data_IF_622391499760
#
_entry.id   IF_622391499760
#
_cell.length_a   1.000
_cell.length_b   1.000
_cell.length_c   1.000
_cell.angle_alpha   90.00
_cell.angle_beta   90.00
_cell.angle_gamma   90.00
#
_symmetry.space_group_name_H-M   'P 1'
#
loop_
_entity.id
_entity.type
_entity.pdbx_description
1 polymer ?
#
# COMPACT_ATOMS: atom_id res chain seq x y z
N UNK A 1 -15.83 14.91 3.62
CA UNK A 1 -15.98 13.18 4.33
C UNK A 1 -16.22 12.67 3.47
N UNK A 2 -16.07 11.44 3.70
CA UNK A 2 -16.49 10.00 2.83
C UNK A 2 -18.11 10.06 2.82
N UNK A 3 -18.91 9.76 2.28
CA UNK A 3 -20.15 9.05 2.31
C UNK A 3 -20.97 8.04 3.31
N UNK A 4 -19.50 7.52 3.73
CA UNK A 4 -20.17 6.50 5.46
C UNK A 4 -20.20 7.30 6.57
N UNK A 5 -19.47 8.93 6.46
CA UNK A 5 -19.08 9.98 7.36
C UNK A 5 -18.22 9.11 8.61
N UNK A 6 -17.23 8.34 8.32
CA UNK A 6 -16.18 7.96 9.05
C UNK A 6 -15.22 8.30 9.14
N UNK A 7 -14.63 9.35 8.02
CA UNK A 7 -13.65 10.10 7.69
C UNK A 7 -13.80 11.37 7.91
N UNK A 8 -13.08 12.48 7.78
CA UNK A 8 -13.21 13.69 7.73
C UNK A 8 -11.37 14.24 7.30
N UNK A 9 -11.62 14.69 6.21
CA UNK A 9 -10.23 14.74 5.70
C UNK A 9 -10.52 16.84 5.39
N UNK A 10 -9.44 17.21 6.26
CA UNK A 10 -9.20 18.76 6.16
C UNK A 10 -7.73 19.29 5.84
N UNK A 11 -8.57 20.43 5.19
CA UNK A 11 -7.01 21.12 4.44
C UNK A 11 -7.00 22.67 4.89
N UNK A 12 -5.23 22.78 5.42
CA UNK A 12 -4.98 23.97 6.11
C UNK A 12 -3.54 24.10 6.02
N UNK A 13 -3.11 24.89 6.18
CA UNK A 13 -1.46 25.80 6.91
C UNK A 13 -1.72 25.14 8.11
N UNK A 14 -0.54 24.40 8.52
CA UNK A 14 0.40 24.22 9.74
C UNK A 14 0.08 25.17 10.87
N UNK A 15 -0.18 26.52 10.71
CA UNK A 15 -0.40 27.09 11.74
C UNK A 15 -2.30 27.13 11.85
N UNK A 16 -2.98 26.77 11.19
CA UNK A 16 -4.50 26.60 11.41
C UNK A 16 -4.95 25.43 12.09
N UNK A 17 -3.98 24.86 11.88
CA UNK A 17 -4.14 23.28 12.66
C UNK A 17 -3.07 23.56 13.94
N UNK A 18 -2.09 23.95 14.23
CA UNK A 18 -1.87 24.06 15.52
C UNK A 18 -2.96 25.06 16.56
N UNK A 19 -3.62 25.99 15.57
CA UNK A 19 -4.69 26.74 16.66
C UNK A 19 -5.47 26.00 16.83
N UNK A 20 -6.02 24.89 16.15
CA UNK A 20 -7.64 24.26 15.74
C UNK A 20 -7.22 23.29 17.03
N UNK A 21 -6.25 22.49 16.93
CA UNK A 21 -5.98 21.59 17.77
C UNK A 21 -4.91 21.67 19.00
N UNK A 22 -4.64 23.27 19.30
CA UNK A 22 -3.53 23.14 19.96
C UNK A 22 -2.57 22.32 20.41
N UNK A 23 -1.91 22.68 19.55
CA UNK A 23 -0.56 21.65 19.26
C UNK A 23 0.66 22.49 18.62
N UNK A 24 1.65 22.36 18.24
CA UNK A 24 2.88 23.11 17.70
C UNK A 24 3.60 22.61 17.06
N UNK A 25 3.71 22.03 15.68
CA UNK A 25 4.29 21.97 14.75
C UNK A 25 5.36 22.18 14.19
N UNK A 26 6.57 21.26 14.71
CA UNK A 26 7.84 21.32 14.61
C UNK A 26 8.80 20.71 12.80
N UNK A 27 10.04 21.21 12.74
CA UNK A 27 10.61 20.43 11.75
C UNK A 27 11.87 19.54 12.55
N UNK A 28 12.10 18.00 12.14
CA UNK A 28 12.68 16.83 12.84
C UNK A 28 13.73 16.66 11.56
N UNK A 29 14.94 16.33 11.78
CA UNK A 29 15.85 16.03 10.89
C UNK A 29 15.79 14.74 11.24
N UNK A 30 15.59 13.83 10.02
CA UNK A 30 15.74 12.32 10.95
C UNK A 30 17.27 11.63 10.06
N UNK A 31 18.23 11.23 10.75
CA UNK A 31 19.91 10.71 10.33
C UNK A 31 19.19 9.61 9.23
N UNK A 32 20.48 9.75 8.46
CA UNK A 32 20.29 8.30 7.63
C UNK A 32 20.69 7.07 8.43
N UNK A 33 19.74 6.08 8.37
CA UNK A 33 20.52 4.62 9.43
C UNK A 33 21.03 3.50 8.18
N UNK A 34 21.87 3.34 8.35
CA UNK A 34 22.50 2.22 7.68
C UNK A 34 21.73 0.75 7.78
N UNK A 35 22.13 -0.13 6.67
CA UNK A 35 21.01 -0.89 6.67
C UNK A 35 21.36 -2.46 7.75
N UNK A 36 20.43 -2.66 8.11
CA UNK A 36 20.54 -3.62 9.58
C UNK A 36 19.29 -4.80 9.73
N UNK A 37 19.78 -5.57 10.08
CA UNK A 37 18.51 -6.69 10.47
C UNK A 37 17.63 -6.89 9.31
N UNK A 38 18.35 -7.28 8.48
CA UNK A 38 17.81 -7.36 6.88
C UNK A 38 16.66 -6.35 5.85
N UNK A 39 16.78 -5.08 6.75
CA UNK A 39 16.48 -3.53 6.24
C UNK A 39 16.93 -3.32 5.50
N UNK A 40 16.82 -2.19 4.40
CA UNK A 40 17.84 -1.67 3.48
C UNK A 40 17.78 -0.11 4.38
N UNK A 41 18.87 0.46 3.79
CA UNK A 41 19.02 1.49 4.53
C UNK A 41 18.09 3.05 4.15
N UNK A 42 17.77 3.07 4.96
CA UNK A 42 17.11 5.02 5.09
C UNK A 42 17.65 5.96 4.54
N UNK A 43 17.35 6.80 3.80
CA UNK A 43 18.14 8.23 3.71
C UNK A 43 18.22 8.92 4.83
N UNK A 44 18.84 10.18 5.23
CA UNK A 44 18.27 11.35 5.92
C UNK A 44 17.07 12.03 5.22
N UNK A 45 15.93 12.29 6.22
CA UNK A 45 14.78 12.73 5.83
C UNK A 45 14.80 14.36 6.62
N UNK A 46 13.66 14.98 6.13
CA UNK A 46 13.22 16.20 6.95
C UNK A 46 12.31 16.26 7.13
N UNK A 47 11.28 15.88 8.50
CA UNK A 47 9.90 15.76 8.66
C UNK A 47 9.25 16.54 9.58
N UNK A 48 7.80 16.75 9.21
CA UNK A 48 7.57 18.04 10.60
C UNK A 48 6.51 16.78 11.23
N UNK A 49 6.15 17.54 12.61
CA UNK A 49 5.83 16.47 13.51
C UNK A 49 5.20 17.52 15.12
N UNK A 50 4.48 17.17 15.74
CA UNK A 50 3.99 17.95 17.43
C UNK A 50 5.00 16.46 18.47
N UNK A 51 5.19 16.87 19.33
CA UNK A 51 5.53 16.35 20.55
C UNK A 51 4.42 16.41 21.65
N UNK A 52 3.28 16.96 21.50
CA UNK A 52 2.21 17.70 21.56
C UNK A 52 1.38 17.10 21.32
N UNK A 53 -0.31 16.37 22.15
CA UNK A 53 -1.48 15.50 21.90
C UNK A 53 -2.31 16.73 21.19
N UNK A 54 -3.13 16.55 20.49
CA UNK A 54 -4.17 17.17 19.89
C UNK A 54 -5.78 17.53 20.91
N UNK A 55 -5.64 18.23 20.88
CA UNK A 55 -6.79 18.90 22.09
C UNK A 55 -7.93 18.96 20.99
N UNK A 56 -9.32 18.60 21.33
CA UNK A 56 -10.57 18.16 21.45
C UNK A 56 -11.65 19.40 21.95
N UNK A 57 -12.22 19.22 21.55
CA UNK A 57 -13.37 20.43 22.74
C UNK A 57 -14.39 18.84 22.96
N UNK A 58 -14.55 18.44 24.13
CA UNK A 58 -15.14 17.38 25.34
C UNK A 58 -16.37 17.41 24.24
N UNK A 59 -17.18 18.15 23.50
CA UNK A 59 -18.31 17.82 22.58
C UNK A 59 -17.99 17.17 21.06
N UNK A 60 -17.08 16.64 21.15
CA UNK A 60 -16.70 16.23 19.62
C UNK A 60 -15.43 15.29 19.78
N UNK A 61 -14.63 15.04 20.81
CA UNK A 61 -13.85 14.13 21.00
C UNK A 61 -14.17 12.31 21.31
N UNK A 62 -15.06 12.47 22.04
CA UNK A 62 -15.74 11.15 22.21
C UNK A 62 -16.15 10.62 20.98
N UNK A 63 -16.31 10.90 19.97
CA UNK A 63 -16.62 10.70 18.28
C UNK A 63 -15.38 10.72 17.50
N UNK A 64 -14.03 11.04 18.24
CA UNK A 64 -12.73 10.99 17.14
C UNK A 64 -11.98 9.83 17.57
N UNK A 65 -11.88 8.97 16.91
CA UNK A 65 -10.90 7.72 17.23
C UNK A 65 -9.25 8.12 17.07
N UNK A 66 -8.70 9.15 16.24
CA UNK A 66 -7.88 9.36 15.79
C UNK A 66 -7.75 10.70 14.74
N UNK A 67 -6.56 11.16 14.92
CA UNK A 67 -6.50 12.33 14.28
C UNK A 67 -5.15 12.38 13.25
N UNK A 68 -4.94 11.64 12.09
CA UNK A 68 -3.89 11.47 11.12
C UNK A 68 -3.26 12.71 10.42
N UNK A 69 -1.99 12.74 9.87
CA UNK A 69 -1.63 13.92 9.29
C UNK A 69 -0.86 14.88 10.09
N UNK A 70 -0.58 15.12 11.50
CA UNK A 70 0.16 15.85 12.11
C UNK A 70 1.44 15.75 11.66
N UNK A 71 1.92 14.78 11.33
CA UNK A 71 3.45 14.06 10.58
C UNK A 71 3.05 13.92 8.82
N UNK A 72 4.25 14.20 8.82
CA UNK A 72 4.68 13.50 7.31
C UNK A 72 5.95 12.74 7.27
N UNK A 73 6.19 11.73 8.82
CA UNK A 73 7.23 10.51 8.31
C UNK A 73 6.24 9.60 8.11
N UNK A 74 7.04 9.16 7.09
CA UNK A 74 6.48 7.60 6.58
C UNK A 74 7.04 6.64 6.68
N UNK A 75 6.40 5.87 7.88
CA UNK A 75 7.15 4.62 8.13
C UNK A 75 6.73 3.51 7.20
N UNK A 76 5.89 3.55 6.64
CA UNK A 76 5.28 2.14 5.64
C UNK A 76 6.22 1.89 4.70
N UNK A 77 6.35 0.54 4.70
CA UNK A 77 7.27 0.25 3.72
C UNK A 77 6.82 -1.01 3.08
N UNK A 78 7.09 -0.95 1.52
CA UNK A 78 6.64 -2.27 0.64
C UNK A 78 7.01 -3.48 1.38
N UNK A 79 6.63 -4.76 1.62
CA UNK A 79 7.49 -6.13 1.89
C UNK A 79 8.35 -5.96 0.90
N UNK A 80 9.46 -6.55 1.62
CA UNK A 80 10.69 -6.82 0.55
C UNK A 80 10.69 -8.12 -0.07
N UNK A 81 10.26 -8.12 -1.01
CA UNK A 81 10.92 -9.51 -1.63
C UNK A 81 12.09 -10.21 -0.84
N UNK A 82 11.87 -10.67 -0.55
CA UNK A 82 12.81 -11.83 0.06
C UNK A 82 13.30 -12.95 -0.77
N UNK A 83 14.50 -13.14 -1.82
CA UNK A 83 14.55 -13.80 -2.73
C UNK A 83 15.81 -14.61 -1.66
N UNK A 84 14.74 -16.13 -1.42
CA UNK A 84 15.38 -16.41 -0.63
C UNK A 84 16.94 -17.17 -1.35
N UNK A 85 18.17 -16.91 -0.46
CA UNK A 85 18.84 -17.51 -1.05
C UNK A 85 19.29 -18.74 -0.83
N UNK A 86 19.12 -19.77 -2.07
CA UNK A 86 19.11 -20.99 -2.26
C UNK A 86 18.19 -21.80 -2.54
N UNK A 87 17.25 -21.21 -2.76
CA UNK A 87 15.95 -22.49 -3.36
C UNK A 87 16.24 -22.88 -4.90
N UNK A 88 16.91 -23.66 -5.07
CA UNK A 88 17.30 -24.47 -6.25
C UNK A 88 15.65 -24.81 -6.25
N UNK A 89 15.77 -24.68 -7.68
CA UNK A 89 13.75 -24.80 -8.04
C UNK A 89 13.89 -26.25 -7.65
N UNK A 90 12.85 -27.51 -7.62
CA UNK A 90 12.84 -28.49 -7.68
C UNK A 90 12.01 -28.66 -9.15
N UNK A 91 12.94 -29.65 -10.08
CA UNK A 91 12.58 -30.35 -11.35
C UNK A 91 10.76 -30.70 -11.14
N UNK A 92 10.23 -29.77 -11.78
CA UNK A 92 8.99 -29.33 -12.06
C UNK A 92 9.11 -28.58 -13.70
N UNK A 93 8.67 -29.70 -14.61
CA UNK A 93 8.56 -29.88 -15.93
C UNK A 93 8.04 -28.44 -16.54
N UNK A 94 9.12 -27.34 -16.48
CA UNK A 94 8.64 -26.05 -16.83
C UNK A 94 8.41 -25.68 -18.57
N UNK A 95 7.32 -24.68 -18.26
CA UNK A 95 7.10 -24.69 -19.72
C UNK A 95 8.39 -23.42 -19.98
N UNK A 96 8.63 -23.73 -20.86
CA UNK A 96 9.85 -22.89 -21.73
C UNK A 96 9.96 -21.21 -21.60
N UNK A 97 9.83 -21.11 -20.75
CA UNK A 97 10.22 -19.07 -20.49
C UNK A 97 11.32 -19.38 -19.17
N UNK A 98 12.52 -18.74 -20.33
CA UNK A 98 13.97 -18.77 -19.15
C UNK A 98 13.66 -17.68 -17.93
N UNK A 99 12.60 -18.08 -17.51
CA UNK A 99 12.55 -17.78 -15.44
C UNK A 99 13.42 -18.25 -14.66
N UNK A 100 14.70 -17.93 -14.52
CA UNK A 100 15.76 -18.84 -13.70
C UNK A 100 14.93 -18.68 -12.21
N UNK A 101 13.98 -19.58 -11.56
CA UNK A 101 14.38 -19.54 -10.27
C UNK A 101 13.19 -18.66 -9.72
N UNK A 102 12.09 -18.37 -10.39
CA UNK A 102 10.98 -17.68 -10.08
C UNK A 102 9.63 -17.88 -10.05
N UNK A 103 8.75 -18.35 -9.17
CA UNK A 103 7.44 -18.88 -9.42
C UNK A 103 6.85 -17.92 -10.55
N UNK A 104 6.12 -18.53 -11.24
CA UNK A 104 5.19 -17.73 -12.36
C UNK A 104 3.79 -17.93 -11.84
N UNK A 105 2.83 -17.12 -12.22
CA UNK A 105 1.42 -17.15 -11.75
C UNK A 105 0.56 -19.07 -12.35
N UNK A 106 1.43 -19.09 -13.08
CA UNK A 106 0.96 -20.29 -13.84
C UNK A 106 0.96 -21.58 -13.00
N UNK A 107 2.67 -21.42 -12.30
CA UNK A 107 3.07 -21.84 -11.22
C UNK A 107 2.18 -22.28 -9.77
N UNK A 108 1.92 -20.51 -9.86
CA UNK A 108 1.00 -20.61 -8.55
C UNK A 108 -0.92 -21.44 -8.97
N UNK A 109 -1.03 -21.16 -10.17
CA UNK A 109 -2.65 -21.68 -10.51
C UNK A 109 -2.32 -23.27 -10.10
N UNK A 110 -1.11 -23.77 -10.28
CA UNK A 110 -0.88 -25.02 -10.29
C UNK A 110 -0.45 -25.50 -8.81
N UNK A 111 0.37 -24.99 -8.02
CA UNK A 111 0.39 -25.23 -6.80
C UNK A 111 -0.97 -25.04 -5.52
N UNK A 112 -1.42 -24.35 -6.08
CA UNK A 112 -2.91 -23.96 -4.97
C UNK A 112 -4.77 -24.61 -5.64
N UNK A 113 -4.06 -25.55 -7.16
CA UNK A 113 -5.21 -25.92 -7.66
C UNK A 113 -6.18 -25.14 -8.48
N UNK A 114 -6.13 -23.97 -9.02
CA UNK A 114 -7.02 -23.08 -9.85
C UNK A 114 -6.94 -23.64 -10.75
N UNK A 115 -6.33 -24.38 -12.12
CA UNK A 115 -6.36 -24.99 -12.94
C UNK A 115 -8.02 -25.78 -12.84
N UNK A 116 -8.38 -26.10 -12.03
CA UNK A 116 -10.01 -26.49 -12.35
C UNK A 116 -11.16 -25.50 -12.42
N UNK A 117 -10.90 -24.50 -11.96
CA UNK A 117 -11.90 -23.14 -11.60
C UNK A 117 -11.75 -22.67 -13.34
N UNK A 118 -10.48 -22.42 -13.81
CA UNK A 118 -10.19 -21.84 -15.36
C UNK A 118 -10.79 -23.02 -16.17
N UNK A 119 -11.04 -23.90 -16.53
CA UNK A 119 -11.29 -25.48 -17.07
C UNK A 119 -13.04 -25.26 -17.21
N UNK A 120 -13.41 -24.67 -15.85
CA UNK A 120 -15.00 -24.33 -15.51
C UNK A 120 -15.53 -22.96 -16.17
N UNK A 121 -14.32 -22.41 -16.72
CA UNK A 121 -14.53 -20.77 -17.23
C UNK A 121 -14.32 -19.12 -16.24
N UNK A 122 -14.10 -19.98 -14.70
CA UNK A 122 -13.99 -19.20 -13.35
C UNK A 122 -12.94 -18.19 -13.51
N UNK A 123 -12.47 -17.06 -14.11
CA UNK A 123 -11.62 -16.18 -14.41
C UNK A 123 -11.69 -14.91 -13.96
N UNK A 124 -12.36 -14.56 -13.29
CA UNK A 124 -12.54 -13.63 -12.41
C UNK A 124 -13.80 -12.57 -12.93
N UNK A 125 -14.59 -12.76 -14.33
CA UNK A 125 -14.98 -12.09 -14.92
C UNK A 125 -16.15 -11.78 -13.85
N UNK A 126 -16.48 -10.19 -14.09
CA UNK A 126 -17.74 -9.58 -13.60
C UNK A 126 -17.06 -9.26 -12.12
N UNK A 127 -15.91 -9.63 -11.79
CA UNK A 127 -15.61 -9.49 -10.43
C UNK A 127 -14.26 -8.18 -10.52
N UNK A 128 -14.40 -7.56 -9.89
CA UNK A 128 -13.04 -6.56 -9.08
C UNK A 128 -12.18 -6.10 -7.88
N UNK A 129 -10.75 -6.27 -8.62
CA UNK A 129 -9.79 -6.89 -7.95
C UNK A 129 -9.33 -5.01 -6.98
N UNK A 130 -9.55 -5.01 -5.77
CA UNK A 130 -8.66 -3.68 -5.57
C UNK A 130 -6.98 -3.73 -4.61
N UNK A 131 -5.92 -2.58 -5.30
CA UNK A 131 -5.02 -3.03 -4.91
C UNK A 131 -5.04 -1.75 -4.24
N UNK A 132 -4.51 -1.39 -2.54
CA UNK A 132 -4.01 0.09 -1.82
C UNK A 132 -2.95 0.03 -1.99
N UNK A 133 -2.16 0.96 -2.41
CA UNK A 133 -0.61 1.03 -2.44
C UNK A 133 -0.44 2.33 -2.60
N UNK A 134 1.14 2.88 -1.85
CA UNK A 134 1.49 3.79 -1.14
C UNK A 134 2.77 4.22 -2.34
N UNK A 135 3.24 3.84 -2.96
CA UNK A 135 4.15 4.42 -4.36
C UNK A 135 3.26 4.36 -5.50
N UNK A 136 3.66 5.05 -6.44
CA UNK A 136 3.09 5.00 -8.20
C UNK A 136 3.19 3.99 -9.19
N UNK A 137 1.92 3.87 -9.90
CA UNK A 137 2.07 2.60 -10.66
C UNK A 137 1.45 2.86 -11.84
N UNK A 138 2.21 2.42 -12.92
CA UNK A 138 1.78 2.77 -14.32
C UNK A 138 0.90 1.57 -14.61
N UNK A 139 -0.26 1.62 -15.40
CA UNK A 139 -1.09 0.21 -15.91
C UNK A 139 -0.49 -0.25 -17.04
N UNK A 140 0.74 0.40 -17.79
CA UNK A 140 1.43 -0.26 -18.89
C UNK A 140 2.07 -1.22 -18.63
N UNK A 141 3.00 -0.85 -17.32
CA UNK A 141 4.02 -2.03 -16.65
C UNK A 141 3.28 -3.74 -16.88
N UNK A 142 1.89 -3.40 -16.07
CA UNK A 142 1.24 -4.64 -15.67
C UNK A 142 1.02 -5.36 -17.18
N UNK A 143 0.24 -4.08 -18.04
CA UNK A 143 -0.23 -4.65 -19.29
C UNK A 143 1.08 -5.51 -20.15
N UNK A 144 2.03 -4.60 -20.09
CA UNK A 144 3.30 -5.70 -21.02
C UNK A 144 3.78 -6.46 -20.20
N UNK A 145 3.62 -6.81 -18.77
CA UNK A 145 3.83 -7.64 -17.91
C UNK A 145 2.82 -8.75 -18.42
N UNK A 146 1.87 -8.94 -18.81
CA UNK A 146 0.56 -10.12 -19.00
C UNK A 146 0.74 -10.73 -20.34
N UNK A 147 0.70 -9.50 -21.32
CA UNK A 147 0.79 -9.86 -22.89
C UNK A 147 2.27 -10.07 -23.25
N UNK A 148 3.24 -9.88 -22.84
CA UNK A 148 4.41 -9.78 -23.36
C UNK A 148 5.64 -11.06 -22.93
N UNK A 149 5.20 -11.09 -21.22
CA UNK A 149 6.21 -12.20 -20.89
C UNK A 149 5.27 -13.27 -20.64
N UNK A 150 4.28 -13.15 -20.03
CA UNK A 150 3.49 -14.28 -19.87
C UNK A 150 2.47 -14.63 -20.85
N UNK A 151 2.72 -14.15 -21.80
CA UNK A 151 1.56 -14.38 -23.07
C UNK A 151 0.28 -14.49 -22.53
N UNK A 152 -0.29 -13.86 -21.72
CA UNK A 152 -1.78 -13.73 -21.57
C UNK A 152 -2.49 -12.68 -22.15
N UNK A 153 -3.78 -13.00 -22.84
CA UNK A 153 -4.67 -11.97 -23.45
C UNK A 153 -5.57 -11.90 -22.42
N UNK A 154 -5.19 -10.59 -21.99
CA UNK A 154 -6.32 -10.00 -21.12
C UNK A 154 -7.27 -8.79 -21.70
N UNK A 155 -8.07 -8.80 -21.44
CA UNK A 155 -8.83 -6.84 -21.70
C UNK A 155 -8.07 -5.86 -21.66
N UNK A 156 -8.38 -5.41 -22.46
CA UNK A 156 -7.88 -3.69 -22.75
C UNK A 156 -8.47 -3.27 -21.58
N UNK A 157 -7.75 -1.91 -21.22
CA UNK A 157 -8.57 -0.98 -19.75
C UNK A 157 -9.34 -1.44 -18.82
N UNK A 158 -8.61 -2.77 -18.23
CA UNK A 158 -9.28 -3.46 -17.38
C UNK A 158 -8.54 -2.56 -15.88
N UNK A 159 -8.14 -2.11 -16.07
CA UNK A 159 -7.29 -1.10 -15.10
C UNK A 159 -7.77 0.37 -14.79
N UNK A 160 -8.11 0.57 -13.54
CA UNK A 160 -8.38 1.90 -13.40
C UNK A 160 -7.40 2.00 -12.39
N UNK A 161 -7.05 3.52 -12.36
CA UNK A 161 -6.42 4.31 -11.28
C UNK A 161 -6.99 5.04 -10.30
N UNK A 162 -6.85 4.80 -9.10
CA UNK A 162 -7.42 6.48 -8.16
C UNK A 162 -6.30 6.43 -7.24
N UNK A 163 -6.33 8.43 -7.68
CA UNK A 163 -5.03 9.12 -6.95
C UNK A 163 -5.90 9.32 -5.53
N UNK A 164 -5.77 9.13 -4.70
CA UNK A 164 -6.13 9.33 -3.59
C UNK A 164 -5.26 10.18 -2.77
N UNK A 165 -5.83 11.24 -2.58
CA UNK A 165 -4.96 12.55 -1.76
C UNK A 165 -4.13 13.16 -3.06
N UNK A 166 -4.70 13.15 -4.23
CA UNK A 166 -3.24 13.34 -5.11
C UNK A 166 -2.71 12.77 -5.63
N UNK A 167 -2.32 11.61 -5.07
CA UNK A 167 -1.56 10.08 -4.96
C UNK A 167 0.26 10.43 -5.01
N UNK A 168 0.89 9.36 -5.08
CA UNK A 168 1.81 9.36 -4.72
C UNK A 168 2.77 9.66 -5.15
N UNK A 169 2.48 10.41 -6.54
CA UNK A 169 3.57 11.21 -7.31
C UNK A 169 4.06 9.46 -8.48
N UNK A 170 4.94 10.22 -9.28
CA UNK A 170 5.37 9.36 -10.53
C UNK A 170 5.70 8.25 -10.02
N UNK A 171 5.80 7.16 -11.10
CA UNK A 171 6.53 5.66 -10.92
C UNK A 171 7.99 5.90 -9.99
N UNK A 172 8.15 4.90 -9.25
CA UNK A 172 9.95 4.99 -8.35
C UNK A 172 10.18 3.95 -8.25
N UNK A 173 10.89 2.97 -8.37
CA UNK A 173 11.78 1.89 -7.33
C UNK A 173 12.04 2.03 -6.23
N UNK A 174 12.33 3.50 -6.18
CA UNK A 174 13.19 4.25 -4.97
C UNK A 174 11.87 4.21 -4.04
N UNK A 175 10.55 4.65 -4.76
CA UNK A 175 8.75 4.72 -3.80
C UNK A 175 8.46 3.53 -3.48
N UNK A 176 9.02 2.18 -3.83
CA UNK A 176 8.71 1.29 -3.73
C UNK A 176 7.05 0.79 -5.28
N UNK A 177 7.35 1.08 -6.35
CA UNK A 177 6.68 1.14 -7.39
C UNK A 177 6.75 -0.57 -7.83
N UNK A 178 8.02 -1.23 -7.47
CA UNK A 178 8.11 -3.08 -7.91
C UNK A 178 6.85 -3.60 -7.35
N UNK A 179 6.36 -3.29 -6.13
CA UNK A 179 5.52 -3.67 -4.99
C UNK A 179 4.55 -3.35 -5.49
N UNK A 180 4.00 -2.34 -5.53
CA UNK A 180 2.66 -2.21 -6.52
C UNK A 180 2.51 -2.48 -7.69
N UNK A 181 3.68 -2.72 -8.72
CA UNK A 181 3.75 -3.79 -9.97
C UNK A 181 3.39 -5.24 -9.92
N UNK A 182 4.03 -5.50 -8.59
CA UNK A 182 3.86 -7.20 -8.34
C UNK A 182 2.53 -7.32 -7.61
N UNK A 183 1.63 -6.60 -6.94
CA UNK A 183 0.49 -7.02 -6.18
C UNK A 183 -0.45 -7.05 -7.81
N UNK A 184 -0.29 -5.78 -8.92
CA UNK A 184 -1.23 -6.30 -9.56
C UNK A 184 -1.00 -6.62 -10.66
N UNK A 185 0.09 -7.20 -11.04
CA UNK A 185 0.81 -8.11 -12.15
C UNK A 185 0.22 -9.80 -11.79
N UNK A 186 0.35 -9.97 -10.37
CA UNK A 186 0.29 -11.44 -10.08
C UNK A 186 -1.23 -11.57 -10.07
N UNK A 187 -1.35 -10.45 -9.14
CA UNK A 187 -3.52 -11.23 -8.71
C UNK A 187 -3.95 -10.83 -10.03
N UNK A 188 -3.74 -9.77 -10.85
CA UNK A 188 -4.44 -9.88 -12.29
C UNK A 188 -4.17 -11.04 -13.23
N UNK A 189 -2.79 -11.82 -13.29
CA UNK A 189 -3.07 -13.04 -13.83
C UNK A 189 -3.26 -14.30 -13.69
N UNK A 190 -3.52 -14.10 -12.02
CA UNK A 190 -4.68 -15.21 -11.69
C UNK A 190 -6.05 -14.68 -11.55
N UNK A 191 -6.50 -13.76 -12.11
CA UNK A 191 -7.91 -13.64 -12.08
C UNK A 191 -7.74 -12.41 -13.92
N UNK A 192 -7.49 -13.33 -14.54
CA UNK A 192 -7.37 -12.81 -16.16
C UNK A 192 -9.07 -11.62 -16.86
N UNK A 193 -9.35 -11.97 -16.46
CA UNK A 193 -10.77 -11.39 -16.85
C UNK A 193 -11.17 -10.30 -15.92
N UNK A 194 -11.05 -10.31 -14.41
CA UNK A 194 -11.56 -9.26 -13.78
C UNK A 194 -11.11 -7.95 -14.02
N UNK A 195 -11.91 -7.02 -12.94
CA UNK A 195 -11.85 -5.75 -13.89
C UNK A 195 -10.28 -5.91 -12.14
N UNK A 196 -9.75 -4.24 -12.11
CA UNK A 196 -8.87 -4.14 -11.10
C UNK A 196 -9.00 -2.40 -11.06
N UNK A 197 -9.09 -2.24 -9.61
CA UNK A 197 -8.92 -0.54 -9.18
C UNK A 197 -7.57 -0.53 -8.40
N UNK A 198 -6.63 0.29 -8.28
CA UNK A 198 -5.46 0.68 -8.15
C UNK A 198 -5.75 1.98 -7.39
N UNK A 199 -5.82 2.15 -6.01
CA UNK A 199 -5.98 2.78 -5.05
C UNK A 199 -4.44 3.28 -4.46
N UNK A 200 -3.76 4.64 -5.23
CA UNK A 200 -2.77 4.77 -4.61
C UNK A 200 -2.79 6.00 -4.33
N UNK A 201 -2.08 6.43 -3.03
CA UNK A 201 -2.08 7.57 -2.49
C UNK A 201 -0.69 7.77 -2.09
N UNK A 202 -0.18 9.02 -1.25
CA UNK A 202 0.83 9.45 -0.66
C UNK A 202 1.02 8.35 0.63
N UNK A 203 2.77 8.31 0.79
CA UNK A 203 2.89 7.15 1.63
C UNK A 203 2.92 8.08 3.17
N UNK A 204 2.19 7.99 3.35
CA UNK A 204 1.78 8.90 4.76
C UNK A 204 0.81 8.22 5.65
N UNK A 205 0.75 8.03 6.96
CA UNK A 205 -0.33 7.39 8.09
C UNK A 205 -1.98 7.67 7.13
N UNK A 206 -2.25 9.20 7.23
CA UNK A 206 -3.46 9.29 6.75
C UNK A 206 -3.62 8.93 5.12
N UNK A 207 -2.31 8.97 3.98
CA UNK A 207 -2.60 8.49 2.96
C UNK A 207 -2.76 7.10 2.68
N UNK A 208 -2.45 6.21 3.82
CA UNK A 208 -2.96 5.14 3.99
C UNK A 208 -4.32 4.60 4.65
N UNK A 209 -4.49 5.25 5.39
CA UNK A 209 -5.98 5.09 5.81
C UNK A 209 -6.72 5.64 4.75
N UNK A 210 -6.81 6.84 3.89
CA UNK A 210 -7.81 7.63 3.11
C UNK A 210 -8.00 6.40 2.43
N UNK A 211 -6.82 5.78 1.76
CA UNK A 211 -6.87 5.00 0.23
C UNK A 211 -7.93 3.94 0.66
N UNK A 212 -7.89 3.00 1.84
CA UNK A 212 -8.58 2.03 2.41
C UNK A 212 -9.89 3.09 2.71
N UNK A 213 -10.17 4.38 3.00
CA UNK A 213 -11.85 4.66 2.98
C UNK A 213 -12.35 4.83 2.08
N UNK A 214 -11.26 5.49 1.36
CA UNK A 214 -11.93 5.66 -0.19
C UNK A 214 -12.54 4.25 -1.35
N UNK A 215 -12.01 3.40 -0.88
CA UNK A 215 -12.16 1.87 -1.34
C UNK A 215 -13.35 1.07 -0.65
N UNK A 216 -13.42 1.82 0.48
CA UNK A 216 -14.36 0.99 1.12
C UNK A 216 -15.80 1.53 0.44
N UNK A 217 -15.68 3.20 0.79
CA UNK A 217 -16.86 4.01 0.57
C UNK A 217 -17.28 3.88 -1.11
N UNK A 218 -16.59 3.66 -2.13
CA UNK A 218 -16.66 3.68 -3.59
C UNK A 218 -17.01 2.39 -3.53
N UNK A 219 -16.90 1.68 -2.67
CA UNK A 219 -17.71 -0.24 -3.02
C UNK A 219 -17.46 -0.53 -4.27
N UNK A 220 -16.57 -0.14 -5.11
CA UNK A 220 -16.07 -1.25 -6.42
C UNK A 220 -15.66 -2.44 -6.12
N UNK A 221 -14.75 -2.30 -5.38
CA UNK A 221 -14.23 -3.58 -5.47
C UNK A 221 -14.45 -4.91 -4.63
N UNK A 222 -14.49 -6.26 -5.10
CA UNK A 222 -15.14 -7.45 -4.29
C UNK A 222 -14.07 -7.91 -3.10
N UNK A 223 -12.77 -7.68 -3.69
CA UNK A 223 -11.67 -8.01 -2.75
C UNK A 223 -10.50 -6.97 -2.78
N UNK A 224 -9.37 -6.62 -1.38
CA UNK A 224 -9.31 -5.37 -1.77
C UNK A 224 -7.86 -6.08 -0.90
N UNK A 225 -6.86 -5.93 -1.18
CA UNK A 225 -5.25 -6.11 -1.22
C UNK A 225 -4.34 -5.14 -0.61
N UNK A 226 -3.41 -4.88 -0.25
CA UNK A 226 -2.15 -4.18 -0.05
C UNK A 226 -0.91 -4.97 0.37
N UNK A 227 -0.10 -4.61 -0.26
CA UNK A 227 1.35 -5.25 0.62
C UNK A 227 2.33 -4.10 1.36
N UNK A 228 1.38 -3.05 2.11
CA UNK A 228 2.22 -2.05 2.78
C UNK A 228 2.13 -1.97 3.87
N UNK A 229 2.80 -2.05 5.33
CA UNK A 229 3.00 -2.38 6.46
C UNK A 229 4.29 -1.17 7.15
N UNK A 230 3.92 -1.61 8.32
CA UNK A 230 4.74 -1.33 9.02
C UNK A 230 5.20 -2.26 10.11
N UNK A 231 6.23 -2.40 11.15
CA UNK A 231 6.65 -3.41 12.09
C UNK A 231 5.96 -3.18 12.88
N UNK A 232 5.68 -4.16 13.82
CA UNK A 232 5.18 -3.72 14.82
C UNK A 232 5.42 -2.91 16.78
N UNK A 233 7.26 -3.33 16.33
CA UNK A 233 8.03 -2.94 17.19
C UNK A 233 8.28 -1.50 17.02
N UNK A 234 8.04 -0.61 16.03
CA UNK A 234 8.28 0.39 15.51
C UNK A 234 6.86 1.36 16.03
N UNK A 235 5.79 0.47 15.65
CA UNK A 235 4.16 0.95 15.88
C UNK A 235 4.36 0.96 17.40
N UNK A 236 4.64 -0.06 18.15
CA UNK A 236 4.55 -0.27 19.49
C UNK A 236 5.30 0.64 20.47
N UNK A 237 7.07 1.11 20.11
CA UNK A 237 7.66 1.92 20.19
C UNK A 237 6.82 3.33 20.06
N UNK A 238 6.22 3.98 19.37
CA UNK A 238 5.67 4.93 19.29
C UNK A 238 4.72 5.08 20.22
N UNK A 239 3.82 4.56 20.17
CA UNK A 239 2.51 4.56 21.28
C UNK A 239 3.24 4.21 22.82
N UNK A 240 4.44 3.66 23.03
CA UNK A 240 5.06 3.54 24.58
C UNK A 240 5.72 4.95 24.67
N UNK A 241 6.47 5.32 23.80
CA UNK A 241 6.70 6.99 23.74
C UNK A 241 5.78 8.00 24.35
N UNK A 242 4.38 7.96 24.48
CA UNK A 242 3.25 8.29 24.54
C UNK A 242 2.71 8.10 26.35
N UNK A 243 3.45 6.63 26.79
CA UNK A 243 2.85 6.48 28.02
C UNK A 243 3.76 6.43 28.98
N UNK A 244 4.84 7.23 28.98
CA UNK A 244 5.73 7.18 30.10
C UNK A 244 5.52 8.93 30.92
N UNK A 245 4.59 9.06 30.61
CA UNK A 245 4.47 10.04 31.15
C UNK A 245 3.37 10.03 32.39
N UNK A 246 4.36 10.05 33.35
CA UNK A 246 3.45 9.21 35.10
C UNK A 246 2.92 10.54 35.63
N UNK A 247 2.23 11.27 34.48
CA UNK A 247 0.93 12.22 35.02
C UNK A 247 -0.89 12.05 34.69
N UNK A 248 -0.82 10.27 34.62
CA UNK A 248 -2.29 9.96 34.73
C UNK A 248 -2.25 9.03 35.47
#
# INVERSE_FOLDING_TARGET
TYPDDLDVVANGTAGEFDSALNVQQQQYDIPAVPAHDGMGPTAAAQVHGTAQEPYLPASIAPAVLAILGLTNYAPFAAHPTHTPKGVTSSNSPAPTTTYTGNLTPADFATNYDLNPLYRDGITGKGETLGVVTLAGFDPATAEYFWNNVLHITTGAGRITVDNVDGGPGAPSEKAGSGESDLDVEQSGALAPDASIVVYQAPNTDYGFADAFFTAASQNLADTLSSSWGESETILLASVDADQEDPAY
#
